data_IF_618138999394
#
_entry.id   IF_618138999394
#
_cell.length_a   1.000
_cell.length_b   1.000
_cell.length_c   1.000
_cell.angle_alpha   90.00
_cell.angle_beta   90.00
_cell.angle_gamma   90.00
#
_symmetry.space_group_name_H-M   'P 1'
#
loop_
_entity.id
_entity.type
_entity.pdbx_description
1 polymer ?
#
# COMPACT_ATOMS: atom_id res chain seq x y z
N UNK A 1 -21.05 11.39 -18.09
CA UNK A 1 -20.39 11.40 -17.49
C UNK A 1 -20.65 10.30 -16.04
N UNK A 2 -20.66 9.18 -16.09
CA UNK A 2 -20.73 8.11 -14.93
C UNK A 2 -20.18 8.15 -13.56
N UNK A 3 -21.10 8.22 -12.46
CA UNK A 3 -20.74 8.49 -10.83
C UNK A 3 -19.77 7.60 -10.75
N UNK A 4 -18.27 7.52 -9.80
CA UNK A 4 -17.37 6.94 -9.17
C UNK A 4 -17.90 6.86 -8.28
N UNK A 5 -18.20 5.46 -7.37
CA UNK A 5 -18.27 5.55 -6.31
C UNK A 5 -17.19 3.90 -5.86
N UNK A 6 -16.59 5.00 -5.10
CA UNK A 6 -15.19 4.18 -4.33
C UNK A 6 -15.64 3.78 -3.07
N UNK A 7 -15.06 2.37 -2.84
CA UNK A 7 -15.69 1.83 -1.40
C UNK A 7 -14.17 1.51 -0.75
N UNK A 8 -13.51 1.91 0.15
CA UNK A 8 -12.59 1.45 1.20
C UNK A 8 -13.09 1.06 2.49
N UNK A 9 -11.76 0.34 3.11
CA UNK A 9 -12.57 0.28 4.66
C UNK A 9 -12.23 1.51 5.44
N UNK A 10 -11.23 2.35 5.08
CA UNK A 10 -11.17 3.68 6.19
C UNK A 10 -11.43 4.91 5.09
N UNK A 11 -12.35 5.76 5.06
CA UNK A 11 -12.39 7.16 4.56
C UNK A 11 -11.30 8.20 4.84
N UNK A 12 -10.77 8.80 4.25
CA UNK A 12 -9.96 9.98 4.42
C UNK A 12 -11.12 10.86 4.42
N UNK A 13 -11.32 11.57 5.70
CA UNK A 13 -12.47 12.35 5.42
C UNK A 13 -11.42 14.00 5.51
N UNK A 14 -11.93 15.07 5.19
CA UNK A 14 -11.28 16.18 4.34
C UNK A 14 -11.10 17.27 5.73
N UNK A 15 -11.46 17.11 6.68
CA UNK A 15 -10.99 17.70 8.08
C UNK A 15 -9.37 16.94 8.53
N UNK A 16 -9.29 15.88 8.49
CA UNK A 16 -7.86 14.87 9.04
C UNK A 16 -7.43 15.20 7.77
N UNK A 17 -6.91 15.84 6.40
CA UNK A 17 -6.27 15.72 5.56
C UNK A 17 -4.76 16.49 5.79
N UNK A 18 -4.88 16.73 6.94
CA UNK A 18 -3.04 17.68 7.48
C UNK A 18 -2.25 16.01 8.16
N UNK A 19 -2.79 15.06 8.42
CA UNK A 19 -2.25 14.06 9.29
C UNK A 19 -2.00 12.30 7.84
N UNK A 20 -3.04 12.30 6.93
CA UNK A 20 -3.42 11.18 5.99
C UNK A 20 -3.82 11.20 4.76
N UNK A 21 -3.09 12.15 4.02
CA UNK A 21 -3.20 12.51 2.81
C UNK A 21 -2.47 11.09 1.81
N UNK A 22 -3.36 10.02 2.07
CA UNK A 22 -2.17 8.76 1.27
C UNK A 22 -2.92 8.59 0.07
N UNK A 23 -1.90 7.66 -0.97
CA UNK A 23 -1.51 8.00 -2.02
C UNK A 23 -3.01 7.44 -2.68
N UNK A 24 -4.04 6.80 -2.26
CA UNK A 24 -5.24 6.70 -3.23
C UNK A 24 -6.29 7.92 -3.05
N UNK A 25 -5.96 8.73 -1.71
CA UNK A 25 -6.91 10.08 -2.16
C UNK A 25 -6.48 11.25 -2.94
N UNK A 26 -4.98 11.20 -3.49
CA UNK A 26 -4.73 11.96 -3.96
C UNK A 26 -4.29 11.31 -5.90
N UNK A 27 -4.23 10.40 -5.72
CA UNK A 27 -4.92 9.36 -7.40
C UNK A 27 -6.08 9.73 -7.64
N UNK A 28 -6.82 9.91 -6.99
CA UNK A 28 -8.66 9.55 -7.38
C UNK A 28 -8.79 11.14 -7.81
N UNK A 29 -7.78 12.48 -7.17
CA UNK A 29 -8.41 13.66 -7.61
C UNK A 29 -8.42 14.04 -9.32
N UNK A 30 -7.51 13.26 -9.59
CA UNK A 30 -7.27 13.62 -10.81
C UNK A 30 -8.64 12.96 -11.74
N UNK A 31 -8.93 11.91 -11.80
CA UNK A 31 -9.76 11.07 -12.07
C UNK A 31 -10.78 10.94 -12.18
N UNK A 32 -11.69 12.20 -11.06
CA UNK A 32 -12.37 12.69 -10.86
C UNK A 32 -12.74 13.88 -11.82
N UNK A 33 -12.03 14.39 -12.24
CA UNK A 33 -12.29 15.55 -13.37
C UNK A 33 -13.34 16.16 -13.11
N UNK A 34 -14.38 16.48 -13.63
CA UNK A 34 -15.58 17.09 -13.67
C UNK A 34 -16.74 16.30 -13.30
N UNK A 35 -16.80 14.80 -12.85
CA UNK A 35 -17.42 14.02 -12.73
C UNK A 35 -17.86 14.36 -10.89
N UNK A 36 -19.35 13.51 -10.15
CA UNK A 36 -19.59 13.76 -9.06
C UNK A 36 -18.75 12.27 -8.43
N UNK A 37 -18.67 12.38 -7.06
CA UNK A 37 -17.87 10.89 -6.84
C UNK A 37 -18.55 10.86 -5.40
N UNK A 38 -18.80 9.35 -5.54
CA UNK A 38 -18.95 9.11 -4.10
C UNK A 38 -17.79 8.19 -3.21
N UNK A 39 -17.53 8.50 -1.99
CA UNK A 39 -16.59 7.36 -1.30
C UNK A 39 -17.13 7.00 0.07
N UNK A 40 -17.60 6.23 0.04
CA UNK A 40 -17.97 5.12 1.23
C UNK A 40 -17.54 3.89 1.82
N UNK A 41 -17.09 3.86 3.04
CA UNK A 41 -16.33 3.23 4.34
C UNK A 41 -16.72 3.51 5.77
N UNK A 42 -16.19 2.94 6.53
CA UNK A 42 -15.78 3.66 7.69
C UNK A 42 -15.29 4.60 7.69
N UNK A 43 -15.59 5.37 9.20
CA UNK A 43 -15.29 6.45 9.78
C UNK A 43 -13.83 6.57 9.99
N UNK A 44 -13.99 5.43 10.77
CA UNK A 44 -12.12 5.42 11.59
C UNK A 44 -12.72 5.34 13.46
N UNK A 45 -14.18 5.58 13.90
CA UNK A 45 -14.70 5.69 14.92
C UNK A 45 -15.56 4.33 15.55
N UNK A 46 -14.97 4.34 16.60
CA UNK A 46 -15.59 2.84 17.19
C UNK A 46 -16.85 3.32 18.23
N UNK A 47 -17.81 2.73 17.77
CA UNK A 47 -19.42 2.85 18.73
C UNK A 47 -19.38 1.27 19.32
N UNK A 48 -20.67 1.30 20.30
CA UNK A 48 -21.20 0.58 21.33
C UNK A 48 -21.36 -0.91 20.14
N UNK A 49 -22.34 -0.13 19.14
CA UNK A 49 -22.82 -1.29 18.02
C UNK A 49 -22.70 -0.52 16.96
N UNK A 50 -22.55 -1.60 15.84
CA UNK A 50 -22.57 -1.00 13.97
C UNK A 50 -24.13 -0.40 13.79
N UNK A 51 -24.46 0.94 13.99
CA UNK A 51 -25.18 1.16 13.23
C UNK A 51 -25.51 1.27 11.18
N UNK A 52 -26.38 0.88 10.80
CA UNK A 52 -26.37 1.60 9.57
C UNK A 52 -26.66 2.54 8.80
N UNK A 53 -26.59 3.96 10.14
CA UNK A 53 -26.23 4.98 9.81
C UNK A 53 -25.25 5.43 9.23
N UNK A 54 -25.70 6.53 8.21
CA UNK A 54 -24.93 7.12 7.68
C UNK A 54 -24.46 8.40 8.06
N UNK A 55 -23.44 8.99 7.77
CA UNK A 55 -23.12 10.66 7.94
C UNK A 55 -22.61 10.62 6.76
N UNK A 56 -22.76 11.85 5.94
CA UNK A 56 -22.29 12.24 4.93
C UNK A 56 -21.66 13.90 5.22
N UNK A 57 -20.31 14.08 4.54
CA UNK A 57 -19.68 15.06 3.87
C UNK A 57 -19.24 15.28 2.71
N UNK A 58 -19.92 16.59 2.04
CA UNK A 58 -19.24 17.12 0.75
C UNK A 58 -18.05 18.32 0.84
N UNK A 59 -17.24 17.37 0.00
CA UNK A 59 -15.95 18.55 -0.04
C UNK A 59 -16.73 18.67 -1.48
N UNK A 60 -16.07 19.84 -2.45
CA UNK A 60 -16.16 19.96 -3.74
C UNK A 60 -16.91 18.62 -4.87
N UNK A 61 -16.74 18.23 -5.15
CA UNK A 61 -17.97 16.80 -6.10
C UNK A 61 -17.65 16.11 -5.37
N UNK A 62 -17.26 15.47 -4.20
CA UNK A 62 -16.80 14.28 -3.45
C UNK A 62 -18.14 14.24 -2.37
N UNK A 63 -19.02 13.64 -2.86
CA UNK A 63 -19.74 12.96 -0.96
C UNK A 63 -19.12 11.61 -0.46
N UNK A 64 -18.82 12.26 0.73
CA UNK A 64 -18.19 10.95 1.59
C UNK A 64 -19.42 10.31 2.29
N UNK A 65 -19.75 9.53 2.60
CA UNK A 65 -20.92 8.70 2.86
C UNK A 65 -20.09 7.32 4.58
N UNK A 66 -19.97 7.54 5.35
CA UNK A 66 -19.57 7.05 6.39
C UNK A 66 -20.14 6.35 7.41
N UNK A 67 -19.86 5.30 7.95
CA UNK A 67 -20.73 4.17 8.89
C UNK A 67 -19.36 3.90 9.83
N UNK A 68 -20.25 3.85 11.24
CA UNK A 68 -19.33 3.68 12.22
C UNK A 68 -19.13 2.09 12.40
N UNK A 69 -18.31 1.62 13.36
CA UNK A 69 -17.76 0.23 13.30
C UNK A 69 -18.20 -0.28 15.03
N UNK A 70 -19.77 -1.08 15.32
CA UNK A 70 -19.38 -1.55 16.86
C UNK A 70 -17.94 -2.26 16.90
N UNK A 71 -17.85 -2.17 18.85
CA UNK A 71 -16.54 -2.74 18.83
C UNK A 71 -16.50 -3.87 18.50
N UNK A 72 -17.12 -5.37 18.80
CA UNK A 72 -17.14 -6.34 18.12
C UNK A 72 -17.03 -6.16 17.04
N UNK A 73 -17.46 -5.69 15.88
CA UNK A 73 -17.53 -5.77 14.58
C UNK A 73 -15.67 -5.33 14.07
N UNK A 74 -15.41 -4.05 14.85
CA UNK A 74 -14.07 -4.05 15.07
C UNK A 74 -12.69 -4.79 15.69
N UNK A 75 -13.22 -5.70 16.39
CA UNK A 75 -12.38 -6.91 16.88
C UNK A 75 -12.30 -7.57 15.83
N UNK A 76 -13.45 -8.41 15.25
CA UNK A 76 -13.81 -9.32 14.52
C UNK A 76 -12.83 -9.25 13.25
N UNK A 77 -13.72 -7.84 12.67
CA UNK A 77 -13.67 -7.65 11.37
C UNK A 77 -12.27 -7.10 11.00
N UNK A 78 -11.72 -5.96 11.84
CA UNK A 78 -10.83 -5.34 11.84
C UNK A 78 -9.35 -5.93 12.58
N UNK A 79 -9.39 -6.17 13.76
CA UNK A 79 -8.19 -6.49 14.46
C UNK A 79 -8.34 -8.29 14.25
N UNK A 80 -8.96 -9.31 14.06
CA UNK A 80 -9.41 -10.50 13.68
C UNK A 80 -8.72 -10.88 12.49
N UNK A 81 -9.78 -11.06 11.50
CA UNK A 81 -9.68 -11.67 10.44
C UNK A 81 -9.17 -10.74 9.16
N UNK A 82 -9.15 -9.50 9.10
CA UNK A 82 -8.43 -8.50 8.12
C UNK A 82 -6.68 -8.44 8.49
N UNK A 83 -6.56 -8.14 9.72
CA UNK A 83 -4.98 -7.81 10.36
C UNK A 83 -4.54 -8.71 11.20
N UNK A 84 -5.03 -10.28 11.52
CA UNK A 84 -4.54 -10.95 12.44
C UNK A 84 -4.28 -12.30 11.10
N UNK A 85 -5.10 -12.56 10.20
CA UNK A 85 -5.33 -13.81 9.46
C UNK A 85 -4.99 -13.25 8.12
N UNK A 86 -5.43 -12.04 6.97
CA UNK A 86 -5.18 -11.95 5.42
C UNK A 86 -4.49 -11.02 5.61
N UNK A 87 -3.60 -9.90 6.81
CA UNK A 87 -2.22 -9.77 6.45
C UNK A 87 -1.53 -10.59 6.52
N UNK A 88 -0.97 -11.00 7.53
CA UNK A 88 -0.07 -12.00 7.30
C UNK A 88 0.08 -12.99 6.17
N UNK A 89 -1.15 -13.49 5.91
CA UNK A 89 -1.02 -14.40 4.38
C UNK A 89 -0.52 -14.09 3.72
N UNK A 90 -1.48 -12.40 3.01
CA UNK A 90 -1.10 -11.84 2.10
C UNK A 90 0.67 -11.60 1.63
N UNK A 91 1.30 -11.12 2.90
CA UNK A 91 2.71 -10.65 3.43
C UNK A 91 3.81 -12.20 3.37
N UNK A 92 3.14 -13.24 3.16
CA UNK A 92 3.85 -14.27 3.28
C UNK A 92 4.08 -14.14 4.92
N UNK A 93 3.85 -14.62 5.78
CA UNK A 93 4.05 -14.34 6.92
C UNK A 93 3.17 -15.86 7.74
N UNK A 94 2.77 -16.81 7.20
CA UNK A 94 2.07 -17.79 7.90
C UNK A 94 2.30 -18.35 9.26
N UNK A 95 3.74 -18.16 9.26
CA UNK A 95 3.99 -18.49 10.96
C UNK A 95 3.32 -17.35 11.94
N UNK A 96 2.67 -16.07 11.56
CA UNK A 96 2.08 -15.08 11.97
C UNK A 96 0.26 -15.27 11.58
N UNK A 97 -0.16 -15.89 10.82
CA UNK A 97 -1.57 -16.24 10.90
C UNK A 97 -2.27 -16.67 12.03
N UNK A 98 -3.22 -15.93 12.75
CA UNK A 98 -4.30 -16.55 13.47
C UNK A 98 -5.63 -16.81 13.32
N UNK A 99 -5.90 -17.78 12.50
CA UNK A 99 -7.62 -18.01 12.08
C UNK A 99 -8.46 -18.29 13.07
N UNK A 100 -9.50 -17.58 13.49
CA UNK A 100 -10.55 -17.93 14.13
C UNK A 100 -11.96 -18.06 13.03
N UNK A 101 -12.74 -18.64 13.76
CA UNK A 101 -13.90 -18.68 12.90
C UNK A 101 -15.31 -17.79 13.09
N UNK A 102 -15.23 -17.62 14.06
CA UNK A 102 -15.77 -16.09 15.03
C UNK A 102 -15.54 -14.52 13.95
N UNK A 103 -14.27 -14.26 13.91
CA UNK A 103 -13.51 -13.27 13.36
C UNK A 103 -13.77 -13.42 11.44
N UNK A 104 -13.92 -15.11 11.21
CA UNK A 104 -14.49 -14.97 9.86
C UNK A 104 -15.75 -14.58 9.55
N UNK A 105 -16.66 -14.93 10.54
CA UNK A 105 -18.28 -14.40 10.39
C UNK A 105 -18.41 -13.45 10.61
N UNK A 106 -17.64 -12.62 11.68
CA UNK A 106 -17.69 -11.19 11.70
C UNK A 106 -17.18 -10.39 10.46
N UNK A 107 -16.43 -10.40 9.73
CA UNK A 107 -16.05 -10.08 8.86
C UNK A 107 -16.79 -9.94 7.71
N UNK A 108 -17.48 -11.04 7.41
CA UNK A 108 -18.56 -11.58 6.27
C UNK A 108 -20.25 -10.78 6.66
N UNK A 109 -20.21 -10.63 8.05
CA UNK A 109 -20.61 -9.75 8.55
C UNK A 109 -20.83 -8.29 7.97
N UNK A 110 -19.51 -7.77 8.52
CA UNK A 110 -19.29 -6.56 7.97
C UNK A 110 -19.69 -6.22 7.16
N UNK A 111 -18.62 -6.99 6.07
CA UNK A 111 -19.33 -6.57 3.88
C UNK A 111 -20.85 -6.69 3.77
N UNK A 112 -21.52 -7.78 4.82
CA UNK A 112 -23.44 -7.52 4.43
C UNK A 112 -23.73 -6.06 4.83
N UNK A 113 -23.19 -5.92 5.98
CA UNK A 113 -23.59 -4.40 6.48
C UNK A 113 -23.41 -3.31 5.90
N UNK A 114 -21.93 -3.42 5.31
CA UNK A 114 -21.69 -2.47 4.39
C UNK A 114 -22.16 -2.14 3.09
N UNK A 115 -22.26 -3.48 2.63
CA UNK A 115 -23.31 -3.67 1.27
C UNK A 115 -24.48 -3.23 1.44
N UNK A 116 -25.49 -3.34 2.22
CA UNK A 116 -26.73 -2.64 2.80
C UNK A 116 -26.88 -1.46 3.12
N UNK A 117 -25.86 -0.90 3.62
CA UNK A 117 -25.86 0.42 3.76
C UNK A 117 -25.41 1.23 2.37
N UNK A 118 -24.37 0.64 1.52
CA UNK A 118 -24.47 1.32 0.33
C UNK A 118 -25.36 1.69 -0.75
N UNK A 119 -25.91 -0.01 -1.09
CA UNK A 119 -27.10 -0.13 -2.03
C UNK A 119 -28.05 0.87 -1.82
N UNK A 120 -28.81 1.72 -1.46
CA UNK A 120 -29.71 2.66 -1.27
C UNK A 120 -29.02 3.74 -2.01
N UNK A 121 -27.76 4.35 -2.13
CA UNK A 121 -26.70 5.41 -2.38
C UNK A 121 -26.63 5.48 -3.63
N UNK A 122 -26.91 4.11 -4.65
CA UNK A 122 -25.98 3.92 -5.77
C UNK A 122 -27.32 4.17 -6.68
N UNK A 123 -26.88 4.62 -8.37
CA UNK A 123 -27.65 4.93 -9.13
C UNK A 123 -27.32 4.11 -10.45
N UNK A 124 -28.05 3.63 -11.61
CA UNK A 124 -27.78 2.06 -11.98
C UNK A 124 -26.61 2.74 -13.31
N UNK A 125 -26.08 3.80 -13.61
CA UNK A 125 -25.07 4.44 -13.75
C UNK A 125 -23.82 4.52 -13.71
N UNK A 126 -23.79 3.91 -11.92
CA UNK A 126 -21.97 4.09 -11.00
C UNK A 126 -21.81 3.36 -11.67
N UNK A 127 -19.99 3.57 -11.34
CA UNK A 127 -19.07 2.24 -11.56
C UNK A 127 -18.60 2.21 -10.47
N UNK A 128 -18.57 1.14 -9.28
CA UNK A 128 -18.06 0.89 -8.05
C UNK A 128 -16.87 0.32 -8.38
N UNK A 129 -16.13 0.94 -7.45
CA UNK A 129 -14.05 0.68 -7.32
C UNK A 129 -14.22 -0.17 -5.41
N UNK A 130 -14.14 -0.91 -5.48
CA UNK A 130 -14.00 -1.93 -4.14
C UNK A 130 -12.37 -1.84 -4.19
N UNK A 131 -12.13 -1.22 -2.93
CA UNK A 131 -10.17 -1.52 -2.33
C UNK A 131 -10.45 -2.40 -1.30
N UNK A 132 -9.13 -2.95 -1.87
CA UNK A 132 -8.20 -4.14 -0.63
C UNK A 132 -8.70 -4.55 0.35
N UNK A 133 -7.95 -5.97 0.77
CA UNK A 133 -8.71 -7.10 1.27
C UNK A 133 -9.63 -7.18 2.26
N UNK A 134 -10.06 -6.19 3.24
CA UNK A 134 -11.02 -6.03 4.03
C UNK A 134 -12.29 -6.01 3.34
N UNK A 135 -12.46 -6.20 2.07
CA UNK A 135 -13.60 -5.83 1.51
C UNK A 135 -13.96 -6.94 0.66
N UNK A 136 -13.18 -8.07 0.06
CA UNK A 136 -13.02 -9.00 -0.55
C UNK A 136 -14.69 -9.17 -0.57
N UNK A 137 -15.53 -9.77 0.21
CA UNK A 137 -16.86 -10.22 0.07
C UNK A 137 -17.80 -9.37 -0.42
N UNK A 138 -17.26 -7.99 -0.43
CA UNK A 138 -18.67 -6.87 -0.46
C UNK A 138 -19.16 -6.76 -2.08
N UNK A 139 -18.37 -7.50 -2.97
CA UNK A 139 -18.59 -7.68 -4.61
C UNK A 139 -20.03 -8.42 -4.51
N UNK A 140 -19.77 -9.48 -3.83
CA UNK A 140 -20.33 -10.55 -3.53
C UNK A 140 -22.17 -10.05 -2.77
N UNK A 141 -21.93 -9.69 -1.87
CA UNK A 141 -23.23 -9.28 -0.66
C UNK A 141 -23.82 -8.04 -1.89
N UNK A 142 -22.89 -7.22 -2.51
CA UNK A 142 -23.96 -6.26 -3.40
C UNK A 142 -25.00 -7.26 -5.01
N UNK A 143 -24.09 -8.23 -5.25
CA UNK A 143 -24.62 -9.02 -6.09
C UNK A 143 -25.75 -9.77 -5.69
N UNK A 144 -25.76 -10.45 -4.06
CA UNK A 144 -26.91 -10.56 -3.50
C UNK A 144 -28.20 -10.20 -3.59
N UNK A 145 -27.89 -8.69 -3.41
CA UNK A 145 -28.78 -7.73 -3.07
C UNK A 145 -29.27 -6.76 -4.59
N UNK A 146 -29.31 -7.54 -5.52
CA UNK A 146 -29.34 -7.57 -6.93
C UNK A 146 -28.71 -6.23 -7.40
N UNK A 147 -27.89 -5.70 -7.21
CA UNK A 147 -26.61 -5.00 -7.97
C UNK A 147 -25.68 -4.84 -9.11
N UNK A 148 -26.76 -4.45 -10.31
CA UNK A 148 -26.17 -4.89 -11.53
C UNK A 148 -24.85 -3.99 -12.24
N UNK A 149 -24.72 -2.88 -11.16
CA UNK A 149 -23.77 -1.87 -11.71
C UNK A 149 -22.19 -2.59 -11.59
N UNK A 150 -21.36 -1.84 -12.83
CA UNK A 150 -19.79 -2.64 -12.97
C UNK A 150 -19.22 -2.22 -11.47
N UNK A 151 -18.61 -3.17 -10.93
CA UNK A 151 -17.83 -3.73 -9.86
C UNK A 151 -16.68 -4.27 -10.45
N UNK A 152 -15.59 -3.21 -9.71
CA UNK A 152 -14.15 -3.72 -9.84
C UNK A 152 -13.64 -3.66 -8.24
N UNK A 153 -12.80 -4.71 -8.25
CA UNK A 153 -11.93 -4.98 -7.12
C UNK A 153 -10.04 -4.43 -6.76
N UNK A 154 -9.75 -3.80 -6.12
CA UNK A 154 -8.45 -3.83 -6.14
C UNK A 154 -7.78 -3.81 -4.92
N UNK A 155 -6.62 -4.78 -5.23
CA UNK A 155 -5.62 -5.34 -3.58
C UNK A 155 -4.88 -4.82 -3.94
N UNK A 156 -4.75 -3.52 -2.73
CA UNK A 156 -3.14 -3.35 -2.54
C UNK A 156 -2.24 -3.88 -2.28
N UNK A 157 -2.58 -4.86 -1.25
CA UNK A 157 -1.06 -6.01 -0.76
C UNK A 157 -0.98 -6.83 -2.11
N UNK A 158 0.29 -7.73 -1.86
CA UNK A 158 0.43 -8.62 -2.46
C UNK A 158 -0.52 -9.91 -2.62
N UNK A 159 -0.86 -10.61 -3.65
CA UNK A 159 -1.42 -11.56 -3.71
C UNK A 159 -0.76 -13.06 -3.59
N UNK A 160 -0.63 -13.81 -2.78
CA UNK A 160 0.16 -15.12 -2.48
C UNK A 160 -0.01 -16.19 -3.30
N UNK A 161 0.78 -17.13 -3.58
CA UNK A 161 0.81 -18.13 -4.53
C UNK A 161 -0.27 -18.95 -3.84
N UNK A 162 -0.94 -19.50 -4.87
CA UNK A 162 -2.22 -20.66 -4.70
C UNK A 162 -2.10 -21.30 -3.30
N UNK A 163 -0.95 -22.44 -3.21
CA UNK A 163 -0.81 -23.15 -1.96
C UNK A 163 -0.62 -22.32 -0.63
N UNK A 164 -0.03 -20.72 -0.60
CA UNK A 164 -0.19 -20.00 0.63
C UNK A 164 -1.31 -19.83 0.82
N UNK A 165 -2.42 -18.92 -0.26
CA UNK A 165 -3.63 -19.00 0.18
C UNK A 165 -4.32 -20.03 0.56
N UNK A 166 -4.33 -21.41 -0.10
CA UNK A 166 -4.70 -22.51 0.24
C UNK A 166 -4.72 -22.79 1.52
N UNK A 167 -3.72 -22.26 2.48
CA UNK A 167 -3.58 -22.27 4.16
C UNK A 167 -4.66 -21.65 4.85
N UNK A 168 -5.52 -21.18 4.36
CA UNK A 168 -6.58 -20.18 4.92
C UNK A 168 -8.05 -21.05 4.72
N UNK A 169 -8.56 -21.16 6.04
CA UNK A 169 -9.73 -22.41 5.70
C UNK A 169 -11.01 -21.52 5.04
N UNK A 170 -10.80 -20.94 4.79
CA UNK A 170 -11.84 -19.85 4.07
C UNK A 170 -11.30 -19.40 2.53
N UNK A 171 -10.66 -20.11 2.06
CA UNK A 171 -9.95 -19.64 0.90
C UNK A 171 -10.91 -19.97 -0.61
N UNK A 172 -11.69 -21.00 -0.50
CA UNK A 172 -12.49 -21.36 -1.66
C UNK A 172 -13.80 -20.40 -1.18
N UNK A 173 -14.27 -20.03 -0.22
CA UNK A 173 -15.35 -18.86 -0.51
C UNK A 173 -14.69 -17.13 -0.69
N UNK A 174 -13.70 -17.20 -0.63
CA UNK A 174 -12.94 -15.44 -0.71
C UNK A 174 -12.80 -16.14 -2.28
N UNK A 175 -12.64 -16.93 -2.67
CA UNK A 175 -12.52 -17.36 -4.30
C UNK A 175 -13.58 -16.72 -4.91
N UNK A 176 -14.85 -17.44 -4.52
CA UNK A 176 -16.39 -17.26 -4.85
C UNK A 176 -16.56 -15.48 -4.97
N UNK A 177 -15.94 -15.13 -3.72
CA UNK A 177 -15.80 -13.21 -3.45
C UNK A 177 -15.40 -12.87 -4.33
N UNK A 178 -14.44 -13.56 -5.31
CA UNK A 178 -13.94 -12.62 -6.46
C UNK A 178 -14.09 -12.73 -7.76
N UNK A 179 -14.98 -13.99 -7.81
CA UNK A 179 -15.37 -14.09 -8.84
C UNK A 179 -17.04 -13.31 -8.77
N UNK A 180 -17.20 -12.49 -7.75
CA UNK A 180 -18.38 -12.14 -8.16
C UNK A 180 -18.16 -10.49 -8.13
N UNK A 181 -16.82 -10.18 -8.78
CA UNK A 181 -16.29 -8.37 -9.78
C UNK A 181 -16.29 -8.67 -10.64
N UNK A 182 -16.40 -7.64 -11.64
CA UNK A 182 -16.35 -7.52 -13.34
C UNK A 182 -14.83 -7.50 -13.41
N UNK A 183 -14.24 -7.21 -12.71
CA UNK A 183 -12.60 -7.01 -12.29
C UNK A 183 -11.84 -6.86 -11.26
N UNK A 184 -11.16 -7.97 -11.17
CA UNK A 184 -9.68 -8.33 -10.19
C UNK A 184 -8.42 -7.70 -10.75
N UNK A 185 -8.10 -6.52 -10.27
CA UNK A 185 -6.93 -5.41 -10.10
C UNK A 185 -6.20 -5.93 -9.28
N UNK A 186 -4.65 -6.36 -9.49
CA UNK A 186 -4.10 -6.12 -8.60
C UNK A 186 -2.46 -5.75 -8.91
N UNK A 187 -1.65 -5.30 -7.82
CA UNK A 187 -0.39 -4.51 -7.72
C UNK A 187 0.59 -4.71 -9.28
N UNK A 188 0.91 -6.04 -9.52
CA UNK A 188 2.11 -6.32 -10.07
C UNK A 188 1.92 -7.75 -10.84
N UNK A 189 2.56 -7.79 -12.13
CA UNK A 189 2.69 -9.05 -12.52
C UNK A 189 2.71 -10.18 -11.97
N UNK A 190 3.43 -10.14 -11.19
CA UNK A 190 3.52 -11.39 -10.35
C UNK A 190 2.40 -11.91 -9.72
N UNK A 191 1.86 -10.97 -8.80
CA UNK A 191 0.11 -10.74 -8.02
C UNK A 191 -0.66 -11.39 -8.68
N UNK A 192 -0.94 -11.15 -10.50
CA UNK A 192 -1.61 -11.40 -11.28
C UNK A 192 -1.43 -12.88 -11.87
N UNK A 193 -0.08 -13.65 -11.74
CA UNK A 193 0.16 -14.54 -12.13
C UNK A 193 0.29 -15.94 -10.80
N UNK A 194 0.54 -15.35 -9.68
CA UNK A 194 -0.33 -15.89 -8.31
C UNK A 194 -1.91 -15.88 -8.12
N UNK A 195 -2.64 -15.11 -8.54
CA UNK A 195 -4.01 -15.03 -8.67
C UNK A 195 -4.30 -16.04 -9.38
N UNK A 196 -4.30 -15.81 -10.79
CA UNK A 196 -4.08 -16.63 -12.36
C UNK A 196 -3.87 -18.47 -11.23
N UNK A 197 -2.55 -18.46 -10.23
CA UNK A 197 -2.61 -19.99 -10.42
C UNK A 197 -3.28 -20.52 -9.18
N UNK A 198 -3.63 -19.15 -8.14
CA UNK A 198 -4.83 -19.75 -7.42
C UNK A 198 -6.91 -19.96 -7.89
N UNK A 199 -6.85 -19.27 -9.62
CA UNK A 199 -8.15 -19.67 -9.59
C UNK A 199 -7.78 -21.17 -10.53
N UNK A 200 -6.86 -21.03 -11.21
CA UNK A 200 -6.67 -22.58 -12.28
C UNK A 200 -6.73 -23.80 -11.33
N UNK A 201 -6.17 -23.26 -9.95
CA UNK A 201 -5.29 -24.84 -9.29
C UNK A 201 -6.55 -24.90 -8.04
N UNK A 202 -6.70 -23.81 -7.17
CA UNK A 202 -7.89 -24.45 -6.05
C UNK A 202 -8.94 -24.14 -6.34
N UNK A 203 -9.36 -23.23 -7.33
CA UNK A 203 -11.13 -23.48 -7.59
C UNK A 203 -11.44 -23.64 -9.00
N UNK A 204 -10.61 -24.94 -9.76
CA UNK A 204 -10.83 -25.41 -10.96
C UNK A 204 -11.55 -24.59 -11.43
N UNK A 205 -10.76 -23.79 -12.01
CA UNK A 205 -11.46 -21.95 -13.17
C UNK A 205 -10.53 -22.48 -14.24
N UNK A 206 -11.00 -21.82 -15.54
CA UNK A 206 -10.49 -21.59 -16.76
C UNK A 206 -10.11 -20.13 -16.86
N UNK A 207 -8.75 -20.03 -17.16
CA UNK A 207 -8.17 -18.44 -17.58
C UNK A 207 -7.66 -18.25 -19.09
N UNK A 208 -8.32 -17.22 -19.65
CA UNK A 208 -7.94 -16.96 -21.00
C UNK A 208 -6.76 -16.00 -21.10
N UNK A 209 -5.99 -16.42 -22.26
CA UNK A 209 -4.90 -15.61 -22.57
C UNK A 209 -4.90 -13.65 -22.13
N UNK A 210 -5.96 -13.33 -22.51
CA UNK A 210 -6.63 -11.71 -22.16
C UNK A 210 -6.87 -11.45 -21.07
N UNK A 211 -6.84 -12.77 -20.07
CA UNK A 211 -7.01 -12.10 -18.67
C UNK A 211 -8.64 -12.50 -18.11
N UNK A 212 -8.91 -12.92 -19.06
CA UNK A 212 -11.38 -13.48 -18.79
C UNK A 212 -10.73 -14.77 -17.84
N UNK A 213 -11.31 -14.89 -17.08
CA UNK A 213 -11.64 -16.02 -16.46
C UNK A 213 -12.97 -16.68 -15.81
N UNK A 214 -13.43 -18.05 -15.71
CA UNK A 214 -14.53 -18.20 -15.29
C UNK A 214 -14.63 -19.41 -14.07
N UNK A 215 -14.55 -19.44 -13.42
CA UNK A 215 -15.49 -20.26 -11.88
C UNK A 215 -16.73 -19.70 -11.42
N UNK A 216 -17.11 -21.06 -10.48
CA UNK A 216 -18.29 -21.21 -10.20
C UNK A 216 -19.65 -20.58 -11.11
N UNK A 217 -19.71 -20.57 -12.45
CA UNK A 217 -20.60 -20.06 -13.40
C UNK A 217 -20.48 -18.41 -13.53
N UNK A 218 -19.53 -17.77 -12.85
CA UNK A 218 -19.33 -16.15 -13.24
C UNK A 218 -18.23 -15.82 -14.04
N UNK A 219 -18.61 -14.90 -14.87
CA UNK A 219 -17.15 -14.27 -15.68
C UNK A 219 -16.40 -13.12 -14.54
N UNK A 220 -15.65 -13.41 -14.58
CA UNK A 220 -14.60 -12.03 -14.84
C UNK A 220 -13.32 -11.74 -15.22
N UNK A 221 -12.47 -10.76 -14.90
CA UNK A 221 -10.87 -10.65 -15.54
C UNK A 221 -10.01 -10.14 -14.64
N UNK A 222 -8.92 -10.52 -14.38
CA UNK A 222 -7.82 -10.26 -14.09
C UNK A 222 -7.03 -9.17 -15.01
N UNK A 223 -6.46 -8.31 -13.71
CA UNK A 223 -5.22 -7.27 -14.34
C UNK A 223 -4.15 -6.73 -13.58
N UNK A 224 -2.88 -6.33 -13.77
CA UNK A 224 -1.90 -5.91 -13.36
C UNK A 224 -1.88 -4.65 -13.24
N UNK A 225 -2.62 -3.47 -12.32
CA UNK A 225 -2.28 -2.00 -12.33
C UNK A 225 -1.37 -1.26 -11.37
N UNK A 226 -0.04 -1.16 -11.46
CA UNK A 226 0.93 -0.60 -10.51
C UNK A 226 0.50 0.64 -9.77
N UNK A 227 0.09 0.80 -8.84
CA UNK A 227 -0.38 2.05 -8.13
C UNK A 227 0.83 3.44 -8.59
N UNK A 228 0.68 4.37 -9.08
CA UNK A 228 1.29 5.52 -9.20
C UNK A 228 1.24 6.57 -8.30
N UNK A 229 2.51 7.04 -8.13
CA UNK A 229 2.14 8.52 -6.90
C UNK A 229 1.89 9.65 -8.12
N UNK A 230 1.43 11.00 -7.82
CA UNK A 230 1.98 11.95 -8.56
C UNK A 230 2.87 12.74 -8.11
N UNK A 231 4.17 12.49 -9.52
CA UNK A 231 5.42 12.76 -9.04
C UNK A 231 5.95 14.36 -9.10
N UNK A 232 4.96 14.57 -10.55
CA UNK A 232 5.31 16.03 -9.93
C UNK A 232 5.31 17.08 -8.78
N UNK A 233 4.04 16.75 -7.75
CA UNK A 233 3.31 17.49 -6.99
C UNK A 233 4.27 17.01 -5.75
N UNK A 234 4.77 16.09 -5.52
CA UNK A 234 5.68 15.72 -5.10
C UNK A 234 7.12 16.24 -4.63
N UNK A 235 7.95 16.08 -6.46
CA UNK A 235 9.07 17.10 -6.47
C UNK A 235 8.74 18.46 -6.03
N UNK A 236 7.31 19.21 -6.76
CA UNK A 236 7.10 20.57 -5.94
C UNK A 236 7.61 20.52 -4.49
N UNK A 237 6.38 19.50 -3.63
CA UNK A 237 6.81 19.78 -2.30
C UNK A 237 7.35 19.24 -1.75
N UNK A 238 8.48 18.43 -1.94
CA UNK A 238 10.03 18.27 -1.49
C UNK A 238 10.63 19.47 -1.95
N UNK A 239 10.85 19.87 -3.28
CA UNK A 239 11.40 21.58 -2.81
C UNK A 239 10.89 22.80 -1.88
N UNK A 240 9.88 22.78 -1.83
CA UNK A 240 8.86 23.72 -1.43
C UNK A 240 9.93 23.39 0.74
N UNK A 241 9.51 22.00 0.93
CA UNK A 241 10.13 21.39 2.34
C UNK A 241 11.32 21.93 2.46
N UNK A 242 12.08 21.21 1.52
CA UNK A 242 13.45 21.27 1.76
C UNK A 242 14.02 22.41 2.47
N UNK A 243 13.44 23.83 2.88
CA UNK A 243 14.25 24.79 3.88
C UNK A 243 12.69 25.09 4.64
N UNK A 244 12.13 23.50 4.61
CA UNK A 244 10.91 24.09 6.17
C UNK A 244 11.92 24.09 7.26
N UNK A 245 11.42 24.42 8.68
CA UNK A 245 12.23 24.25 9.94
C UNK A 245 12.42 23.10 10.41
N UNK A 246 11.69 21.98 10.13
CA UNK A 246 12.03 20.90 10.31
C UNK A 246 13.23 20.24 10.13
N UNK A 247 13.28 20.75 8.51
CA UNK A 247 14.37 20.24 7.26
C UNK A 247 15.92 20.44 7.91
N UNK A 248 16.02 21.92 8.01
CA UNK A 248 16.70 22.90 8.51
C UNK A 248 17.24 22.09 9.93
N UNK A 249 16.09 22.38 10.65
CA UNK A 249 17.14 21.59 12.25
C UNK A 249 17.47 20.10 11.95
N UNK A 250 16.98 19.07 11.27
CA UNK A 250 17.84 18.00 10.74
C UNK A 250 18.80 18.20 10.14
N UNK A 251 19.07 19.43 9.23
CA UNK A 251 20.40 19.23 8.48
C UNK A 251 21.07 19.73 9.22
N UNK A 252 21.08 20.57 10.25
CA UNK A 252 21.86 21.25 11.29
C UNK A 252 22.31 20.15 12.42
N UNK A 253 21.34 19.41 12.87
CA UNK A 253 21.72 18.17 13.85
C UNK A 253 22.87 16.90 13.39
N UNK A 254 22.65 17.28 11.85
CA UNK A 254 23.52 15.86 10.97
C UNK A 254 25.21 16.64 11.37
N UNK A 255 25.36 17.74 11.27
CA UNK A 255 26.73 18.68 11.55
C UNK A 255 27.48 18.24 9.88
N UNK A 256 27.34 17.78 8.91
CA UNK A 256 27.84 17.81 7.77
C UNK A 256 27.83 15.82 7.35
N UNK A 257 27.34 15.32 8.08
CA UNK A 257 26.95 14.30 8.13
C UNK A 257 26.07 13.47 7.07
N UNK A 258 26.16 12.22 6.35
CA UNK A 258 25.51 12.22 5.60
C UNK A 258 23.92 11.61 6.08
N UNK A 259 23.15 11.22 5.32
CA UNK A 259 21.87 10.87 6.17
C UNK A 259 20.89 9.49 5.30
N UNK A 260 21.20 8.50 6.11
CA UNK A 260 20.37 7.42 5.25
C UNK A 260 18.69 7.10 6.01
N UNK A 261 18.02 7.04 5.30
CA UNK A 261 16.56 7.83 6.10
C UNK A 261 14.97 6.07 5.62
N UNK A 262 14.65 5.70 6.59
CA UNK A 262 14.05 4.38 6.31
C UNK A 262 12.28 4.74 7.07
N UNK A 263 11.23 5.12 6.18
CA UNK A 263 9.73 5.20 6.59
C UNK A 263 8.99 4.52 6.45
N UNK A 264 9.00 3.64 7.70
CA UNK A 264 7.39 2.80 7.06
C UNK A 264 6.68 2.64 8.99
N UNK A 265 5.76 2.49 8.48
CA UNK A 265 4.91 1.78 9.75
C UNK A 265 5.37 0.72 10.35
N UNK A 266 5.51 0.67 11.72
CA UNK A 266 5.80 -0.63 12.57
C UNK A 266 5.14 -1.55 12.16
N UNK A 267 5.22 -2.16 10.93
CA UNK A 267 4.88 -3.82 10.28
C UNK A 267 5.93 -5.00 9.56
N UNK A 268 5.48 -6.03 10.31
CA UNK A 268 6.58 -7.19 9.99
C UNK A 268 7.07 -7.25 8.51
N UNK A 269 5.66 -6.67 8.06
CA UNK A 269 6.19 -6.56 6.37
C UNK A 269 7.28 -6.04 5.81
N UNK A 270 7.55 -5.07 6.77
CA UNK A 270 8.77 -3.89 6.48
C UNK A 270 10.41 -4.18 6.56
N UNK A 271 10.61 -5.45 7.07
CA UNK A 271 11.86 -6.44 7.01
C UNK A 271 12.86 -5.05 7.96
N UNK A 272 11.98 -4.50 8.98
CA UNK A 272 13.08 -3.44 9.86
C UNK A 272 14.20 -4.03 10.86
N UNK A 273 13.88 -5.37 11.22
CA UNK A 273 15.13 -6.08 12.07
C UNK A 273 16.46 -6.49 11.26
N UNK A 274 15.87 -6.50 9.80
CA UNK A 274 16.88 -7.01 9.27
C UNK A 274 17.62 -5.67 8.68
N UNK A 275 16.71 -4.62 8.12
CA UNK A 275 17.37 -3.56 7.62
C UNK A 275 18.21 -2.45 9.27
N UNK A 276 17.60 -2.99 10.35
CA UNK A 276 18.52 -2.36 11.34
C UNK A 276 20.04 -3.47 11.45
N UNK A 277 19.97 -4.47 11.28
CA UNK A 277 20.68 -5.14 10.89
C UNK A 277 21.85 -4.85 10.17
N UNK A 278 21.34 -4.92 8.96
CA UNK A 278 22.05 -4.40 7.88
C UNK A 278 22.98 -2.99 7.95
N UNK A 279 22.58 -2.05 8.57
CA UNK A 279 23.26 -0.85 8.74
C UNK A 279 24.53 -1.24 10.47
N UNK A 280 23.86 -1.83 11.33
CA UNK A 280 24.90 -2.54 11.72
C UNK A 280 25.98 -2.83 11.20
N UNK A 281 25.92 -4.15 10.50
CA UNK A 281 26.87 -4.70 9.67
C UNK A 281 27.89 -3.60 8.56
N UNK A 282 26.97 -2.45 8.12
CA UNK A 282 27.53 -1.91 7.78
C UNK A 282 29.10 -0.61 8.15
N UNK A 283 28.57 -0.80 9.50
CA UNK A 283 29.26 0.10 10.44
C UNK A 283 30.28 -0.60 11.13
N UNK A 284 30.42 -2.14 11.01
CA UNK A 284 31.35 -3.62 11.07
C UNK A 284 32.36 -3.55 9.71
N UNK A 285 31.95 -3.97 8.68
CA UNK A 285 32.87 -4.14 7.43
C UNK A 285 33.28 -2.90 7.33
N UNK A 286 32.66 -1.66 6.92
CA UNK A 286 33.10 -0.72 6.46
C UNK A 286 33.18 0.64 7.32
N UNK A 287 34.24 0.83 8.24
CA UNK A 287 34.49 1.63 9.32
C UNK A 287 34.90 2.80 8.37
N UNK A 288 35.45 3.60 7.55
CA UNK A 288 35.20 4.67 6.74
C UNK A 288 33.52 5.31 6.95
N UNK A 289 32.41 4.74 7.06
CA UNK A 289 31.30 5.64 7.35
C UNK A 289 31.17 5.79 9.00
N UNK A 290 31.57 5.22 9.59
CA UNK A 290 31.24 5.42 11.16
C UNK A 290 31.39 7.36 11.13
N UNK A 291 31.10 7.73 12.17
CA UNK A 291 30.97 9.28 12.59
C UNK A 291 30.47 9.79 10.88
N UNK A 292 30.39 9.59 9.91
CA UNK A 292 30.41 10.32 8.49
C UNK A 292 28.47 9.68 8.07
N UNK A 293 27.83 8.79 8.62
CA UNK A 293 26.64 8.44 7.98
C UNK A 293 26.04 8.40 9.58
N UNK A 294 24.51 8.92 9.09
CA UNK A 294 23.31 8.63 10.58
C UNK A 294 22.20 8.40 9.54
N UNK A 295 22.02 7.10 10.42
CA UNK A 295 20.43 6.31 9.78
C UNK A 295 19.00 6.61 10.49
N UNK A 296 17.88 7.59 10.01
CA UNK A 296 17.00 7.87 10.57
C UNK A 296 15.84 7.05 10.16
N UNK A 297 14.92 5.73 11.43
CA UNK A 297 14.01 5.19 11.09
C UNK A 297 12.99 6.30 11.81
N UNK A 298 12.36 6.30 11.00
CA UNK A 298 10.59 7.04 11.15
C UNK A 298 9.50 5.43 11.29
N UNK A 299 8.85 5.92 12.26
CA UNK A 299 8.12 4.25 12.57
C UNK A 299 7.01 4.46 13.04
N UNK A 300 6.24 5.22 12.59
CA UNK A 300 4.79 5.47 13.53
C UNK A 300 4.28 4.20 14.29
N UNK A 301 3.27 4.22 15.08
CA UNK A 301 2.88 3.35 15.70
C UNK A 301 1.67 3.10 14.70
N UNK A 302 1.39 1.90 15.31
CA UNK A 302 -0.32 0.92 14.00
C UNK A 302 -0.16 -0.28 14.64
N UNK A 303 -1.34 -0.61 15.13
CA UNK A 303 -2.28 -1.44 15.46
C UNK A 303 -1.58 -2.24 16.87
N UNK A 304 -1.18 -1.47 18.07
CA UNK A 304 -0.69 -1.94 19.10
C UNK A 304 -1.49 -3.21 20.02
N UNK A 305 -2.81 -3.00 19.39
CA UNK A 305 -3.38 -4.16 20.49
C UNK A 305 -3.27 -6.26 19.59
N UNK A 306 -2.22 -6.29 18.71
CA UNK A 306 -2.01 -7.01 17.61
C UNK A 306 -0.52 -7.66 18.68
N UNK A 307 -0.42 -8.31 19.40
CA UNK A 307 0.58 -9.13 19.79
C UNK A 307 1.78 -9.07 18.99
N UNK A 308 1.71 -9.60 17.74
CA UNK A 308 3.19 -9.92 16.86
C UNK A 308 3.63 -8.21 16.69
N UNK A 309 2.81 -7.13 16.43
CA UNK A 309 3.33 -5.34 16.61
C UNK A 309 3.84 -5.68 17.67
N UNK A 310 3.66 -5.79 18.73
CA UNK A 310 3.90 -5.53 20.31
C UNK A 310 5.42 -6.16 20.77
N UNK A 311 5.39 -7.12 19.92
CA UNK A 311 6.97 -8.15 19.73
C UNK A 311 8.10 -7.91 18.76
N UNK A 312 7.33 -7.14 17.29
CA UNK A 312 8.63 -6.41 16.84
C UNK A 312 8.78 -5.17 17.32
N UNK A 313 7.59 -4.27 17.78
CA UNK A 313 8.75 -3.25 18.39
C UNK A 313 9.67 -3.59 19.56
N UNK A 314 9.64 -4.29 20.41
CA UNK A 314 10.35 -4.62 21.58
C UNK A 314 11.90 -5.22 20.82
N UNK A 315 11.88 -6.19 19.68
CA UNK A 315 13.02 -6.42 19.21
C UNK A 315 13.55 -5.43 18.32
N UNK A 316 13.06 -4.22 17.39
CA UNK A 316 13.38 -3.06 16.94
C UNK A 316 14.06 -2.04 18.16
N UNK A 317 13.65 -1.78 19.30
CA UNK A 317 13.94 -1.22 20.25
C UNK A 317 15.56 -1.75 20.77
N UNK A 318 15.43 -3.24 20.77
CA UNK A 318 16.98 -3.62 21.26
C UNK A 318 17.74 -3.74 20.25
N UNK A 319 17.44 -3.77 19.26
CA UNK A 319 18.67 -3.70 18.03
C UNK A 319 19.28 -2.70 17.86
N UNK A 320 18.26 -1.20 17.86
CA UNK A 320 18.80 -0.13 17.84
C UNK A 320 19.86 0.52 19.05
N UNK A 321 19.05 0.17 20.36
CA UNK A 321 19.76 0.04 21.58
C UNK A 321 21.25 -0.57 21.80
N UNK A 322 21.32 -1.36 20.98
CA UNK A 322 22.84 -2.79 20.68
C UNK A 322 23.44 -1.77 19.67
N UNK A 323 23.03 -1.16 18.60
CA UNK A 323 23.92 -0.82 17.55
C UNK A 323 24.25 0.66 18.19
N UNK A 324 23.21 1.63 18.80
CA UNK A 324 24.02 3.09 19.56
C UNK A 324 24.82 2.66 20.40
N UNK A 325 24.73 1.73 21.46
CA UNK A 325 25.46 1.62 22.58
C UNK A 325 27.08 0.87 22.13
N UNK A 326 26.74 0.14 20.75
CA UNK A 326 28.54 0.02 20.36
C UNK A 326 29.31 0.77 19.87
N UNK A 327 28.55 2.14 18.75
CA UNK A 327 28.94 2.67 18.12
C UNK A 327 28.76 4.25 18.20
N UNK A 328 28.27 4.61 19.12
CA UNK A 328 27.90 6.29 19.64
C UNK A 328 29.17 6.48 20.33
N UNK A 329 29.63 7.75 19.78
CA UNK A 329 30.27 8.78 20.20
C UNK A 329 29.40 10.33 21.07
N UNK A 330 30.03 10.34 21.46
CA UNK A 330 29.76 11.95 22.63
C UNK A 330 28.94 12.94 21.40
N UNK A 331 29.25 13.08 20.11
CA UNK A 331 28.85 14.00 19.19
C UNK A 331 28.08 12.74 18.03
N UNK A 332 27.59 11.52 17.92
CA UNK A 332 27.01 10.92 17.13
C UNK A 332 26.18 9.94 17.42
N UNK A 333 25.31 9.84 17.13
CA UNK A 333 24.10 8.63 17.28
C UNK A 333 24.14 8.16 15.97
N UNK A 334 24.59 6.71 15.84
CA UNK A 334 24.56 6.15 14.45
C UNK A 334 22.86 5.93 13.97
N UNK A 335 22.25 5.28 15.39
CA UNK A 335 20.69 5.22 14.63
C UNK A 335 19.57 5.81 15.52
N UNK A 336 19.14 6.69 14.39
CA UNK A 336 18.00 7.44 15.33
C UNK A 336 16.31 7.35 14.63
N UNK A 337 16.08 6.02 15.80
CA UNK A 337 14.68 5.49 15.95
C UNK A 337 13.35 6.29 16.32
N UNK A 338 12.31 7.04 15.89
CA UNK A 338 11.61 7.57 16.04
C UNK A 338 10.12 7.01 15.49
N UNK A 339 9.69 6.85 16.90
CA UNK A 339 8.67 6.09 16.89
C UNK A 339 6.89 6.93 16.56
N UNK A 340 7.28 8.56 15.81
CA UNK A 340 5.86 9.30 15.64
C UNK A 340 5.64 9.70 14.04
N UNK A 341 4.46 9.88 14.12
CA UNK A 341 4.24 10.18 12.80
C UNK A 341 4.80 11.78 12.29
N UNK A 342 4.91 11.83 11.32
CA UNK A 342 5.63 13.08 10.88
C UNK A 342 4.49 13.29 9.51
N UNK A 343 4.26 14.83 9.66
CA UNK A 343 3.38 15.27 8.47
C UNK A 343 4.08 14.45 6.82
N UNK A 344 3.40 14.89 5.92
CA UNK A 344 3.69 14.22 4.45
C UNK A 344 4.71 15.44 3.81
N UNK A 345 4.75 16.81 3.84
CA UNK A 345 5.82 18.13 3.81
C UNK A 345 7.31 17.78 4.58
N UNK A 346 6.95 17.38 5.87
CA UNK A 346 8.65 17.19 6.34
C UNK A 346 9.36 15.92 5.93
N UNK A 347 8.08 15.02 5.72
CA UNK A 347 9.35 13.70 4.90
C UNK A 347 9.37 13.66 3.98
N UNK A 348 8.30 14.87 3.00
CA UNK A 348 9.31 15.09 1.51
C UNK A 348 10.78 16.13 1.34
N UNK A 349 11.07 16.79 2.40
CA UNK A 349 11.94 17.57 3.00
C UNK A 349 13.08 16.69 3.30
N UNK A 350 13.10 16.08 4.32
CA UNK A 350 13.72 14.87 4.69
C UNK A 350 14.35 14.06 3.43
N UNK A 351 12.99 13.70 2.80
CA UNK A 351 14.02 12.64 1.58
C UNK A 351 14.75 12.93 1.08
N UNK A 352 14.46 14.46 0.50
CA UNK A 352 15.11 15.43 -0.67
C UNK A 352 16.59 15.82 0.32
N UNK A 353 16.77 15.88 1.35
CA UNK A 353 18.08 15.82 2.47
C UNK A 353 19.00 14.57 2.49
N UNK A 354 18.22 13.44 2.07
CA UNK A 354 18.96 12.45 2.50
C UNK A 354 19.56 11.50 1.21
N UNK A 355 21.09 11.26 1.39
CA UNK A 355 21.95 10.50 0.61
C UNK A 355 21.15 8.84 -0.26
N UNK A 356 20.70 8.18 1.18
CA UNK A 356 19.87 7.01 0.86
C UNK A 356 18.52 6.82 1.43
N UNK A 357 17.66 6.43 0.27
CA UNK A 357 16.56 6.03 0.78
C UNK A 357 16.43 4.40 1.24
N UNK A 358 15.88 4.09 2.14
CA UNK A 358 16.33 2.19 3.00
C UNK A 358 14.74 1.80 2.56
N UNK A 359 14.08 0.99 1.60
CA UNK A 359 13.16 0.49 1.42
C UNK A 359 13.12 -0.57 1.08
N UNK A 360 13.17 -1.43 2.64
CA UNK A 360 13.68 -3.16 2.34
C UNK A 360 12.53 -3.85 2.87
N UNK A 361 11.17 -3.63 2.56
CA UNK A 361 10.24 -4.76 2.93
C UNK A 361 10.36 -6.05 2.29
N UNK A 362 10.00 -7.17 3.21
CA UNK A 362 10.34 -8.66 3.35
C UNK A 362 9.05 -8.81 2.30
N UNK A 363 7.77 -8.38 2.26
CA UNK A 363 7.33 -7.90 1.13
C UNK A 363 6.37 -7.09 1.00
N UNK A 364 5.67 -6.10 0.19
CA UNK A 364 5.46 -5.34 0.13
C UNK A 364 4.48 -5.37 -1.52
N UNK A 365 2.71 -5.00 -1.72
CA UNK A 365 2.29 -4.99 -3.12
C UNK A 365 2.78 -3.70 -3.85
N UNK A 366 3.54 -2.43 -2.96
CA UNK A 366 4.25 -1.86 -4.22
C UNK A 366 5.27 -0.80 -3.50
N UNK A 367 4.93 -0.18 -2.05
CA UNK A 367 5.08 0.68 -1.67
C UNK A 367 5.75 1.76 -2.22
N UNK A 368 4.81 2.87 -1.94
CA UNK A 368 4.93 4.04 -2.54
C UNK A 368 6.28 5.17 -2.05
N UNK A 369 6.90 4.94 -0.63
CA UNK A 369 7.51 5.28 0.05
C UNK A 369 9.13 5.66 -1.18
N UNK A 370 9.36 4.15 -1.90
CA UNK A 370 10.05 4.24 -2.71
C UNK A 370 10.15 5.18 -4.20
N UNK A 371 8.63 5.34 -4.36
CA UNK A 371 8.38 6.37 -5.14
C UNK A 371 8.82 7.67 -4.98
N UNK A 372 8.26 8.19 -3.88
CA UNK A 372 7.95 9.53 -3.17
C UNK A 372 9.84 9.80 -2.93
N UNK A 373 10.51 8.77 -2.32
CA UNK A 373 11.96 9.20 -2.13
C UNK A 373 12.68 9.29 -3.42
N UNK A 374 12.30 8.90 -4.51
CA UNK A 374 12.96 9.33 -6.06
C UNK A 374 12.15 10.60 -6.65
N UNK A 375 11.35 10.54 -6.08
CA UNK A 375 10.38 12.24 -6.88
C UNK A 375 11.17 12.85 -5.81
N UNK A 376 11.03 12.84 -4.59
CA UNK A 376 11.90 13.99 -3.73
C UNK A 376 12.99 14.68 -4.11
N UNK A 377 14.15 13.45 -4.91
CA UNK A 377 15.60 14.01 -5.16
C UNK A 377 15.73 15.31 -5.58
N UNK A 378 16.69 16.47 -5.59
CA UNK A 378 17.14 17.18 -6.41
C UNK A 378 18.20 16.66 -7.58
N UNK A 379 17.80 17.03 -8.75
CA UNK A 379 18.15 16.44 -9.94
C UNK A 379 19.73 17.23 -10.32
N UNK A 380 20.53 17.68 -9.67
CA UNK A 380 21.89 18.31 -9.18
C UNK A 380 22.53 17.45 -8.02
N UNK A 381 21.91 16.89 -7.59
CA UNK A 381 22.59 15.82 -6.46
C UNK A 381 21.98 14.78 -5.82
N UNK A 382 21.42 14.19 -6.47
CA UNK A 382 19.91 12.89 -6.42
C UNK A 382 21.00 12.32 -5.79
N UNK A 383 19.99 11.58 -4.23
CA UNK A 383 20.27 10.21 -3.27
C UNK A 383 20.45 8.69 -3.84
N UNK A 384 20.26 7.83 -3.63
CA UNK A 384 19.79 6.56 -3.81
C UNK A 384 19.51 6.14 -3.41
N UNK A 385 18.52 5.27 -4.06
CA UNK A 385 17.32 4.00 -3.52
C UNK A 385 17.85 3.43 -3.58
N UNK A 386 17.68 1.94 -2.27
CA UNK A 386 17.78 0.85 -1.76
C UNK A 386 16.56 0.35 -1.79
N UNK A 387 16.41 -0.51 -2.42
CA UNK A 387 15.13 -1.07 -2.66
C UNK A 387 15.01 -2.74 -2.48
N UNK A 388 14.15 -3.24 -1.53
CA UNK A 388 13.97 -4.85 -1.91
C UNK A 388 13.37 -5.26 -3.11
N UNK A 389 14.38 -6.03 -3.88
CA UNK A 389 13.00 -6.86 -4.87
C UNK A 389 11.60 -8.04 -4.55
N UNK A 390 11.09 -7.55 -3.50
CA UNK A 390 9.75 -8.18 -2.76
C UNK A 390 9.01 -7.06 -2.41
N UNK A 391 9.50 -5.58 -2.72
CA UNK A 391 8.04 -4.77 -3.13
C UNK A 391 8.13 -4.76 -4.30
N UNK A 392 6.87 -4.36 -4.40
CA UNK A 392 6.37 -4.01 -5.97
C UNK A 392 6.91 -3.24 -7.05
N UNK A 393 6.64 -2.00 -6.35
CA UNK A 393 7.74 -0.84 -7.09
C UNK A 393 9.21 -1.16 -7.78
N UNK A 394 9.59 -2.41 -7.26
CA UNK A 394 10.76 -3.27 -7.97
C UNK A 394 10.49 -3.51 -9.42
N UNK A 395 9.50 -3.45 -9.61
CA UNK A 395 9.68 -4.06 -11.71
C UNK A 395 9.10 -2.84 -11.80
N UNK A 396 9.28 -1.33 -11.61
CA UNK A 396 9.09 -0.22 -12.37
C UNK A 396 10.33 0.62 -11.73
N UNK A 397 10.92 0.20 -10.48
CA UNK A 397 12.21 0.71 -10.22
C UNK A 397 13.69 0.37 -10.52
N UNK A 398 13.61 -0.27 -11.51
CA UNK A 398 14.96 -1.40 -11.83
C UNK A 398 16.47 -0.55 -11.83
N UNK A 399 16.48 0.69 -11.25
CA UNK A 399 17.36 1.46 -11.72
C UNK A 399 18.11 1.40 -10.24
N UNK A 400 17.29 1.27 -9.41
CA UNK A 400 17.21 0.90 -7.83
C UNK A 400 18.79 -0.15 -7.39
N UNK A 401 19.16 0.16 -6.18
CA UNK A 401 19.77 -1.15 -5.90
C UNK A 401 19.41 -1.88 -5.21
N UNK A 402 18.77 -2.88 -6.02
CA UNK A 402 17.95 -3.83 -5.56
C UNK A 402 18.64 -4.86 -4.55
N UNK A 403 17.64 -4.80 -3.60
CA UNK A 403 18.59 -6.10 -2.27
C UNK A 403 17.63 -7.47 -1.90
N UNK A 404 18.15 -8.79 -1.46
CA UNK A 404 17.34 -9.42 -0.97
C UNK A 404 17.06 -9.02 0.73
N UNK A 405 16.24 -8.41 1.32
CA UNK A 405 16.10 -8.19 2.74
C UNK A 405 16.29 -9.24 3.86
N UNK A 406 16.45 -10.75 3.23
CA UNK A 406 16.85 -11.63 4.17
C UNK A 406 18.95 -11.48 4.54
N UNK A 407 19.56 -11.27 3.17
CA UNK A 407 20.69 -10.83 3.37
C UNK A 407 21.30 -9.62 3.95
N UNK A 408 21.08 -9.51 5.37
CA UNK A 408 21.78 -8.12 6.09
C UNK A 408 23.26 -7.56 5.24
N UNK A 409 24.29 -8.82 5.01
CA UNK A 409 25.23 -8.20 4.08
C UNK A 409 25.91 -7.65 3.05
N UNK A 410 24.48 -8.49 2.08
CA UNK A 410 24.10 -8.01 0.82
C UNK A 410 23.47 -6.65 0.84
N UNK A 411 22.55 -6.19 1.98
CA UNK A 411 22.12 -4.60 2.56
C UNK A 411 23.52 -3.85 2.79
N UNK A 412 24.00 -4.14 3.31
CA UNK A 412 25.29 -3.47 4.21
C UNK A 412 26.13 -3.02 2.73
N UNK A 413 26.78 -4.28 1.94
CA UNK A 413 27.15 -3.52 0.88
C UNK A 413 26.28 -2.43 -0.37
N UNK A 414 25.50 -2.80 -0.52
CA UNK A 414 24.37 -1.67 -0.77
C UNK A 414 24.49 -0.39 -0.45
N UNK A 415 24.26 -0.90 0.90
CA UNK A 415 24.54 1.08 1.39
C UNK A 415 25.89 1.48 1.10
N UNK A 416 26.83 0.64 1.49
CA UNK A 416 28.31 1.20 1.39
C UNK A 416 28.45 1.82 -0.91
N UNK A 417 28.05 1.23 -1.52
CA UNK A 417 28.35 1.08 -2.39
C UNK A 417 27.13 2.66 -2.75
N UNK A 418 25.96 2.83 -2.56
CA UNK A 418 25.29 4.41 -2.42
C UNK A 418 25.83 5.51 -1.42
N UNK A 419 26.40 5.15 -0.39
CA UNK A 419 27.58 6.46 -0.13
C UNK A 419 28.55 6.55 -0.71
N UNK A 420 29.29 5.69 -1.62
CA UNK A 420 30.54 5.67 -2.31
C UNK A 420 30.10 6.04 -3.79
N UNK A 421 28.82 6.30 -4.17
CA UNK A 421 28.46 6.26 -5.41
C UNK A 421 28.42 7.59 -6.24
N UNK A 422 29.69 7.39 -7.63
CA UNK A 422 29.83 8.96 -8.17
C UNK A 422 28.49 9.43 -8.70
N UNK A 423 28.56 11.19 -8.49
CA UNK A 423 27.34 11.88 -9.26
C UNK A 423 27.36 11.01 -10.56
N UNK A 424 27.73 10.71 -11.83
CA UNK A 424 27.20 10.52 -12.63
C UNK A 424 26.46 9.50 -12.66
N UNK A 425 26.80 8.09 -11.90
CA UNK A 425 26.29 6.97 -11.82
C UNK A 425 24.69 7.18 -11.08
N UNK A 426 24.92 7.85 -9.91
CA UNK A 426 23.60 8.68 -9.25
C UNK A 426 22.75 9.37 -9.80
N UNK A 427 23.07 10.31 -10.59
CA UNK A 427 22.14 11.00 -11.48
C UNK A 427 21.48 10.12 -12.79
N UNK A 428 22.02 9.02 -13.19
CA UNK A 428 21.72 8.40 -14.10
C UNK A 428 20.50 7.36 -13.48
N UNK A 429 20.86 6.65 -12.61
CA UNK A 429 20.07 5.72 -11.49
C UNK A 429 18.83 6.78 -11.59
N UNK A 430 18.77 7.88 -11.23
CA UNK A 430 18.05 8.56 -10.65
C UNK A 430 16.55 9.49 -11.87
N UNK A 431 18.03 9.35 -13.07
CA UNK A 431 16.76 10.21 -14.64
C UNK A 431 15.89 8.72 -14.80
N UNK A 432 16.27 7.78 -14.65
CA UNK A 432 16.15 6.30 -15.27
C UNK A 432 14.66 6.06 -14.24
N UNK A 433 14.36 6.12 -13.35
CA UNK A 433 13.40 6.26 -12.23
C UNK A 433 12.12 7.11 -12.47
N UNK A 434 12.58 8.36 -12.59
CA UNK A 434 11.98 9.77 -12.73
C UNK A 434 11.15 9.17 -13.73
N UNK A 435 11.42 8.92 -15.17
CA UNK A 435 11.04 8.56 -16.07
C UNK A 435 9.87 7.51 -16.11
N UNK A 436 10.53 6.44 -15.36
CA UNK A 436 8.84 5.68 -15.06
C UNK A 436 8.06 6.23 -13.92
N UNK A 437 8.56 7.01 -13.66
CA UNK A 437 7.67 7.16 -12.40
C UNK A 437 6.62 8.31 -13.13
N UNK A 438 7.26 9.12 -14.03
CA UNK A 438 6.26 10.49 -14.75
C UNK A 438 5.61 9.77 -16.12
N UNK A 439 6.02 8.53 -16.31
CA UNK A 439 4.84 7.57 -17.13
C UNK A 439 3.90 6.71 -16.80
N UNK A 440 4.61 6.38 -15.15
CA UNK A 440 2.97 5.47 -14.12
C UNK A 440 2.44 6.10 -13.70
N UNK A 441 2.12 7.12 -13.68
CA UNK A 441 1.61 7.89 -12.59
C UNK A 441 -0.05 7.61 -11.99
N UNK A 442 -0.24 8.12 -10.83
CA UNK A 442 -1.39 7.83 -10.07
C UNK A 442 -2.75 7.97 -10.93
N UNK A 443 -2.73 8.53 -12.15
CA UNK A 443 -4.03 9.23 -12.99
C UNK A 443 -3.91 7.97 -13.85
N UNK A 444 -3.04 7.96 -14.63
CA UNK A 444 -2.86 6.36 -15.45
C UNK A 444 -3.39 5.49 -14.61
N UNK A 445 -2.80 5.01 -13.57
CA UNK A 445 -3.86 3.69 -12.58
C UNK A 445 -4.98 3.73 -12.66
N UNK A 446 -5.28 4.83 -12.18
CA UNK A 446 -6.96 4.78 -12.19
C UNK A 446 -7.52 4.63 -13.56
N UNK A 447 -7.12 5.93 -14.86
CA UNK A 447 -7.66 5.47 -15.83
C UNK A 447 -7.53 4.16 -17.13
N UNK A 448 -6.31 3.59 -16.37
CA UNK A 448 -6.11 2.58 -16.95
C UNK A 448 -7.19 0.97 -16.81
N UNK A 449 -7.36 1.17 -15.48
CA UNK A 449 -8.14 0.18 -14.05
C UNK A 449 -9.93 0.61 -14.59
N UNK A 450 -10.25 1.94 -15.28
CA UNK A 450 -11.64 2.08 -15.25
C UNK A 450 -11.95 2.06 -16.20
N UNK A 451 -11.20 2.14 -17.41
CA UNK A 451 -11.27 1.87 -19.08
C UNK A 451 -11.13 0.26 -18.48
N UNK A 452 -10.43 -1.01 -18.11
CA UNK A 452 -10.68 -2.04 -18.38
C UNK A 452 -11.74 -2.90 -17.36
N UNK A 453 -12.56 -1.36 -16.25
CA UNK A 453 -13.50 -2.45 -16.04
C UNK A 453 -14.99 -2.42 -16.65
N UNK A 454 -15.06 -1.06 -17.48
CA UNK A 454 -15.88 -0.82 -18.57
C UNK A 454 -16.05 -1.71 -20.05
N UNK A 455 -14.35 -1.91 -19.95
CA UNK A 455 -14.70 -3.10 -21.07
C UNK A 455 -15.04 -4.73 -20.76
N UNK A 456 -14.77 -4.80 -19.61
CA UNK A 456 -15.04 -6.10 -18.62
C UNK A 456 -16.76 -6.49 -18.32
N UNK A 457 -17.14 -5.29 -18.11
CA UNK A 457 -18.53 -5.31 -17.78
C UNK A 457 -19.40 -5.34 -18.84
N UNK A 458 -19.12 -4.86 -20.25
CA UNK A 458 -19.67 -4.82 -21.61
C UNK A 458 -19.52 -6.54 -21.93
N UNK A 459 -18.64 -6.96 -21.89
CA UNK A 459 -18.38 -8.56 -22.00
C UNK A 459 -19.31 -9.50 -21.06
N UNK A 460 -19.47 -8.77 -19.79
CA UNK A 460 -20.17 -10.00 -19.13
C UNK A 460 -21.77 -9.88 -19.15
N UNK A 461 -22.18 -8.78 -20.07
CA UNK A 461 -23.72 -8.08 -20.26
C UNK A 461 -23.50 -7.73 -21.87
N UNK A 462 -23.82 -8.68 -22.46
CA UNK A 462 -23.90 -8.03 -23.59
C UNK A 462 -24.78 -7.50 -23.98
N UNK A 463 -25.24 -6.51 -24.40
CA UNK A 463 -26.39 -5.93 -24.97
C UNK A 463 -27.26 -6.54 -25.36
N UNK A 464 -28.70 -7.69 -25.31
CA UNK A 464 -29.72 -7.96 -26.18
C UNK A 464 -29.49 -6.90 -27.53
N UNK A 465 -29.57 -7.68 -28.38
CA UNK A 465 -29.69 -6.85 -30.06
C UNK A 465 -30.87 -6.06 -29.78
N UNK A 466 -31.01 -4.72 -30.00
CA UNK A 466 -32.75 -4.08 -29.45
C UNK A 466 -33.14 -4.56 -31.20
N UNK A 467 -34.36 -4.90 -30.85
CA UNK A 467 -35.07 -5.78 -31.05
C UNK A 467 -35.11 -4.31 -32.24
N UNK A 468 -34.93 -4.95 -33.45
CA UNK A 468 -35.72 -4.44 -34.66
C UNK A 468 -36.92 -4.32 -34.77
N UNK A 469 -37.81 -3.55 -34.61
CA UNK A 469 -38.96 -2.96 -35.10
C UNK A 469 -38.99 -1.47 -36.26
#
# INVERSE_FOLDING_TARGET
>A
MERLVIVSNRVPLPRQRGTQAGGLAVALRDVFGKAEGLWFGWSGEVTDQTSGELRFTRAGRMTYAVMDLGREDYERFYNGFSNACLWPLLHYRLGLLDFHREDYHGYMAVNRAMAAALKPLLRPWDRIWVHDYHLIPLGQELRKLGVENPIGFFLHTPFPPADLFESLPAHESLGECFASYDLVGLQTERDRRCFHGFVVRSLGGEVRADGKFEVFGRHSRMGAFGVGIDAAAFAELAAESGSGDETVRLKESLAGRQLAIGVDRLDFSKGLPSRFRAYGQLLERWPEHRSKVTYLQIAPHSRGEIAAYRTLRRELEQIAGRINGKHAEFDWQPLRYLNKALTRPVLAGFYRLSRIGLVTPLRDGMNLVAKEYVAAQPPQDPGVLILSRFAGAAESLTAALLVNPFDADSMADAMHAALVMPFEERHARWQAMMQQLKADGAAWWAHRFLATLDAASRDAHPLSPTGTQ
#
